data_IF_339368411153
#
_entry.id   IF_339368411153
#
_cell.length_a   1.000
_cell.length_b   1.000
_cell.length_c   1.000
_cell.angle_alpha   90.00
_cell.angle_beta   90.00
_cell.angle_gamma   90.00
#
_symmetry.space_group_name_H-M   'P 1'
#
loop_
_entity.id
_entity.type
_entity.pdbx_description
1 polymer ?
#
# COMPACT_ATOMS: atom_id res chain seq x y z
N UNK A 1 19.86 -35.88 37.74
CA UNK A 1 21.85 -35.93 38.21
C UNK A 1 22.78 -35.73 36.93
N UNK A 2 23.90 -34.85 36.89
CA UNK A 2 24.69 -34.36 35.73
C UNK A 2 24.12 -33.92 34.31
N UNK A 3 24.08 -33.32 34.22
CA UNK A 3 24.88 -31.99 33.90
C UNK A 3 25.90 -32.42 32.45
N UNK A 4 25.76 -31.59 31.33
CA UNK A 4 26.57 -31.37 30.85
C UNK A 4 26.14 -29.42 30.38
N UNK A 5 27.03 -28.68 30.67
CA UNK A 5 27.02 -26.98 30.07
C UNK A 5 27.73 -27.17 29.22
N UNK A 6 27.18 -26.63 28.33
CA UNK A 6 28.11 -25.42 26.95
C UNK A 6 28.05 -24.47 26.83
N UNK A 7 28.49 -23.32 27.61
CA UNK A 7 28.74 -21.98 26.99
C UNK A 7 29.00 -21.74 25.64
N UNK A 8 28.87 -21.12 24.81
CA UNK A 8 29.71 -20.50 23.82
C UNK A 8 28.90 -19.27 23.79
N UNK A 9 30.20 -18.44 24.27
CA UNK A 9 30.48 -16.75 24.15
C UNK A 9 30.01 -16.20 22.96
N UNK A 10 29.08 -15.48 22.63
CA UNK A 10 29.75 -14.34 21.23
C UNK A 10 29.28 -13.13 21.02
N UNK A 11 30.67 -12.16 21.41
CA UNK A 11 30.84 -10.64 21.86
C UNK A 11 29.77 -9.86 21.05
N UNK A 12 28.93 -8.85 21.76
CA UNK A 12 28.45 -7.99 21.49
C UNK A 12 29.99 -6.53 20.54
N UNK A 13 29.78 -6.56 19.64
CA UNK A 13 30.74 -5.55 19.03
C UNK A 13 29.98 -4.84 18.68
N UNK A 14 29.78 -3.53 18.96
CA UNK A 14 29.07 -1.72 18.80
C UNK A 14 29.91 -1.79 17.86
N UNK A 15 29.37 -1.04 16.78
CA UNK A 15 29.73 -0.67 15.67
C UNK A 15 28.89 0.57 15.67
N UNK A 16 29.13 1.87 15.93
CA UNK A 16 28.62 3.14 15.96
C UNK A 16 28.54 3.45 14.49
N UNK A 17 28.30 3.46 13.68
CA UNK A 17 28.27 4.75 12.17
C UNK A 17 27.37 6.00 12.19
N UNK A 18 28.28 7.05 13.16
CA UNK A 18 27.94 8.46 12.51
C UNK A 18 28.69 9.08 11.74
N UNK A 19 27.68 9.44 10.71
CA UNK A 19 27.92 10.17 9.03
C UNK A 19 28.23 11.11 9.85
N UNK A 20 29.35 12.09 10.59
CA UNK A 20 29.30 13.43 10.75
C UNK A 20 30.12 13.25 10.00
N UNK A 21 30.29 14.39 8.57
CA UNK A 21 31.71 15.18 7.75
C UNK A 21 31.19 16.15 7.48
N UNK A 22 31.73 17.30 8.60
CA UNK A 22 33.15 17.98 8.19
C UNK A 22 32.60 19.25 7.45
N UNK A 23 33.13 20.32 7.92
CA UNK A 23 32.74 21.72 7.48
C UNK A 23 34.60 22.23 6.67
N UNK A 24 34.42 22.94 5.77
CA UNK A 24 35.47 23.57 5.35
C UNK A 24 35.11 25.07 5.56
N UNK A 25 35.85 25.93 6.50
CA UNK A 25 35.75 27.47 6.96
C UNK A 25 36.42 27.60 6.03
N UNK A 26 36.79 29.11 5.31
CA UNK A 26 37.90 30.16 4.94
C UNK A 26 37.90 30.98 5.76
N UNK A 27 38.88 31.50 6.94
CA UNK A 27 39.05 33.28 7.47
C UNK A 27 39.56 33.80 6.26
N UNK A 28 39.35 35.23 5.93
CA UNK A 28 39.94 36.16 5.71
C UNK A 28 41.16 36.35 5.29
N UNK A 29 41.27 36.95 3.82
CA UNK A 29 42.68 37.57 3.29
C UNK A 29 42.17 38.08 1.75
N UNK A 30 41.86 39.72 2.07
CA UNK A 30 42.92 40.70 1.74
C UNK A 30 42.14 41.09 0.29
N UNK A 31 41.37 42.05 -0.26
CA UNK A 31 41.37 43.22 -1.19
C UNK A 31 41.61 42.55 -2.91
N UNK A 32 40.18 42.99 -3.25
CA UNK A 32 40.26 43.52 -4.39
C UNK A 32 39.19 44.35 -4.86
N UNK A 33 38.81 45.41 -5.27
CA UNK A 33 37.91 46.73 -5.44
C UNK A 33 37.41 45.79 -7.08
N UNK A 34 36.44 45.31 -7.28
CA UNK A 34 35.37 45.90 -8.38
C UNK A 34 34.15 46.12 -7.97
N UNK A 35 33.76 47.06 -8.65
CA UNK A 35 31.77 47.40 -8.53
C UNK A 35 31.91 46.63 -9.53
N UNK A 36 30.54 45.28 -8.94
CA UNK A 36 29.36 44.73 -10.27
C UNK A 36 28.36 44.31 -8.82
N UNK A 37 27.38 45.85 -9.18
CA UNK A 37 26.16 45.86 -9.36
C UNK A 37 25.34 44.73 -9.64
N UNK A 38 25.29 43.52 -9.07
CA UNK A 38 23.82 42.57 -9.27
C UNK A 38 22.92 42.97 -9.14
N UNK A 39 22.22 43.14 -9.67
CA UNK A 39 21.30 43.57 -10.00
C UNK A 39 20.16 42.25 -9.41
N UNK A 40 19.22 42.18 -9.02
CA UNK A 40 18.48 40.75 -8.48
C UNK A 40 17.49 41.09 -10.55
N UNK A 41 17.61 39.72 -10.72
CA UNK A 41 17.10 39.35 -11.75
C UNK A 41 15.70 39.19 -11.46
N UNK A 42 14.82 40.18 -11.63
CA UNK A 42 13.21 40.57 -11.64
C UNK A 42 12.55 38.75 -12.52
N UNK A 43 11.99 38.11 -10.76
CA UNK A 43 11.25 37.67 -11.01
C UNK A 43 10.24 37.87 -12.02
N UNK A 44 10.04 36.84 -13.25
CA UNK A 44 9.29 37.73 -14.66
C UNK A 44 8.13 36.67 -13.55
N UNK A 45 7.20 38.03 -13.72
CA UNK A 45 5.63 37.85 -13.18
C UNK A 45 5.09 36.84 -14.05
N UNK A 46 5.05 35.26 -14.06
CA UNK A 46 4.68 34.57 -15.42
C UNK A 46 2.56 34.85 -14.83
N UNK A 47 1.93 35.07 -16.41
CA UNK A 47 0.65 36.03 -16.34
C UNK A 47 -0.02 34.70 -15.78
N UNK A 48 -1.41 35.52 -15.13
CA UNK A 48 -2.13 34.81 -14.34
C UNK A 48 -2.89 33.81 -15.15
N UNK A 49 -2.95 32.30 -14.51
CA UNK A 49 -4.06 31.42 -15.53
C UNK A 49 -2.84 30.89 -16.32
N UNK A 50 -1.45 31.25 -16.91
CA UNK A 50 -1.06 30.60 -17.85
C UNK A 50 -0.15 29.00 -17.96
N UNK A 51 -0.51 28.42 -16.22
CA UNK A 51 0.58 27.40 -16.24
C UNK A 51 -0.77 26.03 -16.59
N UNK A 52 0.05 24.79 -17.52
CA UNK A 52 -0.85 23.87 -17.53
C UNK A 52 -0.43 23.13 -16.17
N UNK A 53 -1.18 22.54 -15.02
CA UNK A 53 -1.33 21.29 -14.42
C UNK A 53 -0.81 20.23 -14.25
N UNK A 54 -0.97 19.61 -16.10
CA UNK A 54 -0.56 18.33 -16.31
C UNK A 54 0.65 18.60 -16.42
N UNK A 55 1.46 19.27 -17.37
CA UNK A 55 2.86 19.42 -17.24
C UNK A 55 3.74 18.66 -16.26
N UNK A 56 3.17 19.80 -14.78
CA UNK A 56 3.99 18.83 -13.72
C UNK A 56 2.93 18.98 -12.30
N UNK A 57 2.18 17.80 -12.35
CA UNK A 57 1.25 17.80 -11.54
C UNK A 57 1.83 18.25 -9.56
N UNK A 58 2.86 17.63 -9.59
CA UNK A 58 3.85 17.19 -8.74
C UNK A 58 3.71 18.60 -8.00
N UNK A 59 3.96 19.99 -8.99
CA UNK A 59 3.94 21.54 -8.54
C UNK A 59 2.69 21.98 -7.94
N UNK A 60 1.60 21.44 -7.91
CA UNK A 60 0.17 21.50 -7.97
C UNK A 60 0.25 21.19 -6.12
N UNK A 61 0.86 20.23 -6.04
CA UNK A 61 0.35 19.80 -3.92
C UNK A 61 1.49 20.78 -3.39
N UNK A 62 2.91 21.06 -3.75
CA UNK A 62 3.83 22.29 -3.70
C UNK A 62 3.01 23.65 -3.47
N UNK A 63 2.25 23.69 -4.55
CA UNK A 63 1.40 25.26 -4.68
C UNK A 63 0.47 25.12 -3.49
N UNK A 64 -0.54 24.02 -3.34
CA UNK A 64 -1.49 24.11 -2.81
C UNK A 64 -0.88 23.99 -0.68
N UNK A 65 0.14 23.62 -0.70
CA UNK A 65 1.25 23.39 0.78
C UNK A 65 1.51 24.95 0.84
N UNK A 66 1.76 25.47 -0.29
CA UNK A 66 2.68 26.88 -0.07
C UNK A 66 1.59 28.02 0.29
N UNK A 67 0.50 27.87 -0.07
CA UNK A 67 -0.57 28.52 0.35
C UNK A 67 -1.30 28.26 1.71
N UNK A 68 -1.06 27.67 2.24
CA UNK A 68 -1.81 26.33 3.21
C UNK A 68 -3.22 26.24 2.94
N UNK A 69 -3.53 26.16 1.75
CA UNK A 69 -4.94 24.99 1.33
C UNK A 69 -4.78 23.99 2.00
N UNK A 70 -5.70 23.38 2.29
CA UNK A 70 -5.84 22.08 2.95
C UNK A 70 -6.30 20.96 1.82
N UNK A 71 -5.57 19.73 1.33
CA UNK A 71 -5.93 19.03 -0.03
C UNK A 71 -6.33 17.53 0.53
N UNK A 72 -7.29 17.09 -0.76
CA UNK A 72 -7.28 15.57 -0.38
C UNK A 72 -6.24 14.61 -1.97
N UNK A 73 -5.00 15.38 -1.92
CA UNK A 73 -4.45 14.93 -3.32
C UNK A 73 -5.14 15.53 -4.57
N UNK A 74 -4.77 15.01 -5.56
CA UNK A 74 -4.90 15.18 -7.08
C UNK A 74 -4.63 14.29 -7.85
N UNK A 75 -5.69 14.43 -8.62
CA UNK A 75 -5.71 13.05 -10.15
C UNK A 75 -5.95 13.53 -11.18
N UNK A 76 -5.64 12.70 -12.25
CA UNK A 76 -5.78 12.80 -13.71
C UNK A 76 -7.29 12.20 -13.91
N UNK A 77 -8.28 12.38 -14.73
CA UNK A 77 -9.53 12.21 -15.27
C UNK A 77 -10.06 12.95 -15.99
N UNK A 78 -10.45 12.29 -17.50
CA UNK A 78 -10.87 12.84 -18.76
C UNK A 78 -9.95 14.11 -19.00
N UNK A 79 -8.74 13.78 -19.08
CA UNK A 79 -7.77 14.58 -19.47
C UNK A 79 -8.02 16.03 -18.82
N UNK A 80 -8.33 15.86 -17.77
CA UNK A 80 -8.39 17.22 -16.25
C UNK A 80 -7.43 16.90 -15.25
N UNK A 81 -6.64 17.97 -14.98
CA UNK A 81 -6.43 17.91 -13.68
C UNK A 81 -7.82 17.48 -12.21
N UNK A 82 -8.23 16.72 -11.34
CA UNK A 82 -9.00 16.91 -10.57
C UNK A 82 -7.97 17.60 -9.00
N UNK A 83 -8.68 18.38 -8.81
CA UNK A 83 -7.65 19.02 -7.20
C UNK A 83 -8.56 18.88 -6.07
N UNK A 84 -8.34 17.80 -5.22
CA UNK A 84 -9.51 17.78 -4.08
C UNK A 84 -8.98 19.05 -2.97
N UNK A 85 -10.30 19.83 -3.05
CA UNK A 85 -9.80 20.85 -1.62
C UNK A 85 -10.95 20.82 -0.49
N UNK A 86 -10.66 20.69 0.67
CA UNK A 86 -10.81 20.50 1.58
C UNK A 86 -11.38 21.98 2.32
N UNK A 87 -12.73 22.13 2.00
CA UNK A 87 -13.51 23.63 2.77
C UNK A 87 -13.12 24.59 1.09
N UNK A 88 -13.47 24.05 0.12
CA UNK A 88 -13.15 24.50 -1.34
C UNK A 88 -14.22 26.30 -0.97
N UNK A 89 -13.78 26.80 -1.03
CA UNK A 89 -14.61 28.62 -1.59
C UNK A 89 -14.39 29.13 -2.47
N UNK A 90 -15.04 29.73 -3.14
CA UNK A 90 -14.63 31.24 -3.86
C UNK A 90 -13.52 31.80 -4.02
N UNK A 91 -12.65 31.83 -2.72
CA UNK A 91 -11.61 33.24 -2.62
C UNK A 91 -10.54 31.74 -3.06
N UNK A 92 -10.86 30.54 -2.83
CA UNK A 92 -9.83 29.31 -2.85
C UNK A 92 -9.88 28.87 -4.41
N UNK A 93 -10.53 29.11 -5.18
CA UNK A 93 -10.98 28.90 -6.59
C UNK A 93 -10.25 30.02 -7.36
N UNK A 94 -10.18 30.96 -6.98
CA UNK A 94 -9.30 32.41 -7.30
C UNK A 94 -8.09 32.30 -7.32
N UNK A 95 -7.10 31.93 -5.93
CA UNK A 95 -6.51 31.77 -5.58
C UNK A 95 -5.36 30.73 -7.24
N UNK A 96 -5.97 29.41 -6.79
CA UNK A 96 -6.21 28.48 -7.96
C UNK A 96 -6.61 29.12 -9.66
N UNK A 97 -6.91 29.17 -9.58
CA UNK A 97 -7.12 30.25 -10.85
C UNK A 97 -6.14 31.34 -11.61
N UNK A 98 -5.50 31.62 -10.48
CA UNK A 98 -4.66 32.99 -10.37
C UNK A 98 -3.38 32.37 -11.71
N UNK A 99 -3.30 30.75 -10.93
CA UNK A 99 -1.71 30.18 -10.95
C UNK A 99 -2.37 29.33 -12.22
N UNK A 100 -3.40 28.53 -12.77
CA UNK A 100 -3.60 27.40 -13.26
C UNK A 100 -4.86 27.70 -14.86
N UNK A 101 -4.15 27.32 -16.06
CA UNK A 101 -4.68 27.40 -17.10
C UNK A 101 -6.70 27.13 -16.69
N UNK A 102 -7.44 28.04 -17.22
CA UNK A 102 -9.11 27.89 -17.01
C UNK A 102 -8.98 26.45 -18.36
N UNK A 103 -10.13 25.53 -17.87
CA UNK A 103 -10.23 24.17 -18.61
C UNK A 103 -8.80 23.04 -18.56
N UNK A 104 -8.14 23.31 -17.63
CA UNK A 104 -6.92 21.96 -17.47
C UNK A 104 -7.24 21.47 -16.25
N UNK A 105 -7.86 21.91 -15.16
CA UNK A 105 -8.22 21.36 -14.12
C UNK A 105 -9.25 21.47 -13.51
N UNK A 106 -9.97 20.62 -12.44
CA UNK A 106 -11.14 20.87 -11.94
C UNK A 106 -10.87 21.16 -10.49
N UNK A 107 -11.71 21.89 -9.40
CA UNK A 107 -11.43 21.88 -8.56
C UNK A 107 -12.76 20.99 -7.68
N UNK A 108 -12.47 19.96 -6.44
CA UNK A 108 -13.68 19.62 -6.16
C UNK A 108 -13.78 19.82 -4.24
N UNK A 109 -14.32 19.84 -4.04
CA UNK A 109 -14.54 19.96 -2.27
C UNK A 109 -14.82 18.72 -1.90
N UNK A 110 -13.81 18.16 -0.61
CA UNK A 110 -14.00 17.05 -0.24
C UNK A 110 -13.99 17.00 1.30
N UNK A 111 -14.15 16.00 2.33
CA UNK A 111 -14.44 16.17 3.50
C UNK A 111 -12.65 15.87 4.28
N UNK A 112 -12.03 15.67 3.86
CA UNK A 112 -10.88 14.59 4.28
C UNK A 112 -9.41 15.31 3.46
N UNK A 113 -8.44 15.60 4.50
CA UNK A 113 -6.87 15.88 3.46
C UNK A 113 -6.16 14.51 3.31
N UNK A 114 -5.27 14.71 2.71
CA UNK A 114 -4.37 13.28 2.36
C UNK A 114 -3.91 12.67 3.76
N UNK A 115 -3.25 13.71 4.38
CA UNK A 115 -2.81 13.60 5.65
C UNK A 115 -3.40 13.18 6.65
N UNK A 116 -4.82 13.25 6.45
CA UNK A 116 -5.60 12.48 7.56
C UNK A 116 -6.14 11.05 7.23
N UNK A 117 -6.31 10.73 5.97
CA UNK A 117 -6.26 9.81 4.82
C UNK A 117 -5.31 8.76 5.58
N UNK A 118 -4.12 9.27 4.91
CA UNK A 118 -2.80 8.47 5.22
C UNK A 118 -2.51 8.42 6.82
N UNK A 119 -2.79 8.98 8.08
CA UNK A 119 -2.58 8.83 9.26
C UNK A 119 -3.53 7.71 10.00
N UNK A 120 -4.74 7.76 9.44
CA UNK A 120 -5.61 6.85 9.23
C UNK A 120 -4.86 5.07 8.96
N UNK A 121 -4.89 5.61 7.36
CA UNK A 121 -3.99 4.28 7.08
C UNK A 121 -2.80 4.02 8.19
N UNK A 122 -2.40 4.89 8.55
CA UNK A 122 -0.89 4.57 9.53
C UNK A 122 -1.36 3.49 10.81
N UNK A 123 -2.72 4.03 11.59
CA UNK A 123 -3.26 3.67 12.76
C UNK A 123 -3.79 2.00 12.36
N UNK A 124 -4.07 1.31 11.15
CA UNK A 124 -4.17 0.15 10.68
C UNK A 124 -2.78 -0.44 10.86
N UNK A 125 -1.68 0.07 10.60
CA UNK A 125 -0.73 -0.49 10.64
C UNK A 125 -0.34 -0.65 12.05
N UNK A 126 -0.06 0.31 12.32
CA UNK A 126 0.60 0.51 13.87
C UNK A 126 -0.38 -0.59 15.48
N UNK A 127 -1.20 -0.67 14.81
CA UNK A 127 -2.08 -1.17 15.91
C UNK A 127 -1.89 -2.59 15.43
N UNK A 128 -2.01 -3.30 14.05
CA UNK A 128 -1.15 -4.76 13.29
C UNK A 128 -2.87 -5.38 13.37
N UNK A 129 -3.70 -4.29 12.72
CA UNK A 129 -5.01 -4.99 12.31
C UNK A 129 -5.03 -5.71 10.78
N UNK A 130 -4.01 -5.64 10.19
CA UNK A 130 -4.21 -6.33 9.35
C UNK A 130 -4.30 -8.49 9.34
N UNK A 131 -2.98 -8.43 10.17
CA UNK A 131 -3.01 -9.68 10.51
C UNK A 131 -4.45 -9.98 11.80
N UNK A 132 -4.67 -9.13 13.09
CA UNK A 132 -5.76 -9.73 13.65
C UNK A 132 -6.96 -9.78 13.43
N UNK A 133 -7.70 -9.27 12.46
CA UNK A 133 -8.54 -8.93 11.59
C UNK A 133 -8.81 -9.43 10.42
N UNK A 134 -7.75 -10.30 9.97
CA UNK A 134 -7.61 -10.83 8.69
C UNK A 134 -7.81 -9.56 7.49
N UNK A 135 -7.63 -8.67 7.76
CA UNK A 135 -8.05 -7.54 6.47
C UNK A 135 -6.68 -8.03 5.00
N UNK A 136 -6.96 -7.85 3.77
CA UNK A 136 -6.03 -7.97 3.08
C UNK A 136 -5.16 -6.93 2.45
N UNK A 137 -5.86 -5.43 2.68
CA UNK A 137 -5.28 -4.63 2.11
C UNK A 137 -6.27 -3.63 2.79
N UNK A 138 -5.34 -2.30 2.45
CA UNK A 138 -5.81 -0.79 2.66
C UNK A 138 -5.39 0.18 1.77
N UNK A 139 -5.82 1.51 0.63
CA UNK A 139 -5.65 1.99 0.31
C UNK A 139 -6.10 3.73 0.06
N UNK A 140 -5.83 4.48 -0.16
CA UNK A 140 -6.20 6.01 -0.47
C UNK A 140 -6.92 6.08 -1.81
N UNK A 141 -8.95 6.14 -1.68
CA UNK A 141 -9.14 5.96 -2.99
C UNK A 141 -9.03 7.80 -2.89
N UNK A 142 -8.41 8.34 -3.85
CA UNK A 142 -8.24 9.61 -3.46
C UNK A 142 -9.51 10.31 -4.81
N UNK A 143 -10.12 9.33 -5.63
CA UNK A 143 -11.32 9.79 -6.12
C UNK A 143 -12.46 10.32 -5.41
N UNK A 144 -12.62 9.26 -4.56
CA UNK A 144 -13.81 9.07 -3.38
C UNK A 144 -13.26 9.97 -2.14
N UNK A 145 -12.16 10.19 -2.05
CA UNK A 145 -11.86 10.82 -0.50
C UNK A 145 -11.50 9.96 0.51
N UNK A 146 -11.54 8.25 0.29
CA UNK A 146 -11.92 7.36 1.10
C UNK A 146 -10.35 7.16 1.49
N UNK A 147 -10.50 6.10 2.67
CA UNK A 147 -9.26 4.81 3.00
C UNK A 147 -10.27 3.91 2.06
N UNK A 148 -9.98 3.25 1.74
CA UNK A 148 -10.37 1.96 1.16
C UNK A 148 -9.93 0.68 2.12
N UNK A 149 -10.80 -0.17 2.64
CA UNK A 149 -10.34 -1.36 3.35
C UNK A 149 -10.83 -2.75 2.21
N UNK A 150 -9.95 -3.68 2.19
CA UNK A 150 -10.33 -5.13 1.79
C UNK A 150 -10.09 -5.91 2.55
N UNK A 151 -11.19 -7.04 2.37
CA UNK A 151 -11.46 -8.08 3.60
C UNK A 151 -12.26 -9.11 3.22
N UNK A 152 -12.13 -10.41 3.53
CA UNK A 152 -12.94 -11.54 3.09
C UNK A 152 -14.24 -11.12 4.20
N UNK A 153 -15.57 -11.59 3.67
CA UNK A 153 -17.04 -11.36 3.97
C UNK A 153 -16.78 -11.94 5.93
N UNK A 154 -16.35 -13.26 5.50
CA UNK A 154 -16.07 -14.17 7.27
C UNK A 154 -15.38 -13.38 8.26
N UNK A 155 -14.68 -12.08 7.91
CA UNK A 155 -14.14 -11.05 8.73
C UNK A 155 -15.32 -9.54 9.35
N UNK A 156 -16.00 -9.41 8.13
CA UNK A 156 -16.49 -8.02 8.19
C UNK A 156 -17.38 -8.25 9.93
N UNK A 157 -17.98 -8.97 10.16
CA UNK A 157 -18.60 -9.03 11.38
C UNK A 157 -17.79 -8.16 12.64
N UNK A 158 -16.41 -8.77 12.58
CA UNK A 158 -15.87 -8.18 13.71
C UNK A 158 -14.68 -7.66 13.72
N UNK A 159 -14.31 -7.54 11.93
CA UNK A 159 -13.53 -6.21 11.63
C UNK A 159 -13.88 -4.72 11.24
N UNK A 160 -14.92 -4.55 11.29
CA UNK A 160 -15.59 -3.50 10.53
C UNK A 160 -16.20 -2.56 12.21
N UNK A 161 -16.10 -3.36 13.99
CA UNK A 161 -16.46 -2.50 14.90
C UNK A 161 -15.74 -2.11 15.58
N UNK A 162 -14.25 -2.65 15.63
CA UNK A 162 -12.55 -2.67 15.89
C UNK A 162 -12.02 -1.50 14.71
N UNK A 163 -12.55 -1.60 14.07
CA UNK A 163 -11.83 -0.70 12.89
C UNK A 163 -12.45 0.86 13.33
N UNK A 164 -13.41 1.17 13.22
CA UNK A 164 -14.41 1.56 13.58
C UNK A 164 -14.08 2.21 14.94
N UNK A 165 -13.85 1.89 16.17
CA UNK A 165 -13.23 2.51 16.78
C UNK A 165 -12.24 3.68 16.90
N UNK A 166 -11.07 3.05 15.71
CA UNK A 166 -10.32 3.92 15.62
C UNK A 166 -9.96 5.27 14.59
N UNK A 167 -10.92 4.81 12.95
CA UNK A 167 -11.13 6.09 12.30
C UNK A 167 -12.66 5.90 12.26
N UNK A 168 -12.97 7.12 11.78
CA UNK A 168 -14.29 7.85 11.58
C UNK A 168 -14.83 6.73 10.24
N UNK A 169 -15.94 5.98 10.84
CA UNK A 169 -16.62 5.47 9.85
C UNK A 169 -17.24 5.91 8.08
N UNK A 170 -16.95 7.42 8.66
CA UNK A 170 -17.34 8.32 7.21
C UNK A 170 -16.15 7.60 6.37
N UNK A 171 -15.07 8.06 6.65
CA UNK A 171 -13.32 8.29 6.18
C UNK A 171 -12.90 7.00 5.46
N UNK A 172 -14.07 6.00 5.79
CA UNK A 172 -13.94 4.29 5.17
C UNK A 172 -14.67 3.93 4.06
N UNK A 173 -14.16 3.41 3.69
CA UNK A 173 -14.90 2.31 2.36
C UNK A 173 -14.54 1.12 2.24
N UNK A 174 -15.75 -0.43 2.44
CA UNK A 174 -14.97 -1.48 2.85
C UNK A 174 -15.59 -2.36 0.87
N UNK A 175 -14.36 -2.62 0.92
CA UNK A 175 -14.18 -3.60 -0.64
C UNK A 175 -14.52 -5.74 0.42
N UNK A 176 -15.54 -5.90 0.49
CA UNK A 176 -15.91 -6.96 1.44
C UNK A 176 -15.91 -8.25 -0.07
N UNK A 177 -14.61 -8.89 -0.08
CA UNK A 177 -14.93 -10.08 -0.93
C UNK A 177 -14.99 -11.24 -0.72
N UNK A 178 -16.29 -11.81 -0.86
CA UNK A 178 -17.07 -12.92 -0.62
C UNK A 178 -16.27 -14.48 -1.49
N UNK A 179 -16.48 -15.42 -0.81
CA UNK A 179 -15.39 -16.29 -1.05
C UNK A 179 -16.13 -16.65 -2.56
N UNK A 180 -15.41 -16.92 -3.55
CA UNK A 180 -16.25 -17.30 -5.19
C UNK A 180 -16.90 -19.07 -4.93
N UNK A 181 -17.64 -18.94 -5.68
CA UNK A 181 -18.45 -20.30 -5.75
C UNK A 181 -17.73 -21.41 -6.47
N UNK A 182 -16.72 -20.81 -7.60
CA UNK A 182 -15.57 -22.09 -8.25
C UNK A 182 -14.00 -21.89 -7.67
N UNK A 183 -13.17 -22.57 -7.51
CA UNK A 183 -11.70 -22.33 -7.27
C UNK A 183 -10.90 -21.68 -8.27
N UNK A 184 -10.35 -20.65 -7.68
CA UNK A 184 -9.47 -20.26 -8.57
C UNK A 184 -8.24 -20.67 -9.59
N UNK A 185 -7.96 -21.65 -8.63
CA UNK A 185 -6.85 -22.69 -8.90
C UNK A 185 -7.26 -23.67 -9.06
N UNK A 186 -6.99 -24.82 -9.74
CA UNK A 186 -7.13 -26.52 -9.55
C UNK A 186 -5.76 -26.56 -10.18
N UNK A 187 -5.13 -27.51 -9.13
CA UNK A 187 -3.73 -28.22 -9.66
C UNK A 187 -3.20 -29.13 -8.79
N UNK A 188 -2.15 -29.50 -9.24
CA UNK A 188 -1.42 -30.47 -8.12
C UNK A 188 -0.06 -29.88 -7.51
N UNK A 189 0.19 -29.99 -6.05
CA UNK A 189 1.21 -29.82 -5.31
C UNK A 189 2.10 -30.51 -6.08
N UNK A 190 3.08 -29.81 -6.40
CA UNK A 190 4.76 -29.81 -6.59
C UNK A 190 5.80 -29.93 -5.45
N UNK A 191 5.92 -28.47 -4.70
CA UNK A 191 6.10 -28.89 -3.62
C UNK A 191 5.94 -28.01 -2.90
N UNK A 192 6.13 -28.16 -1.45
CA UNK A 192 5.68 -28.11 0.13
C UNK A 192 6.60 -27.73 0.69
N UNK A 193 6.87 -25.71 0.82
CA UNK A 193 7.90 -25.44 1.98
C UNK A 193 7.26 -25.09 3.27
N UNK A 194 7.92 -26.04 3.83
CA UNK A 194 7.41 -26.14 5.20
C UNK A 194 7.95 -24.76 6.33
N UNK A 195 9.14 -24.22 6.07
CA UNK A 195 9.73 -23.28 6.03
C UNK A 195 9.38 -21.61 6.05
N UNK A 196 8.78 -21.59 5.26
CA UNK A 196 8.18 -20.35 4.34
C UNK A 196 6.44 -20.72 4.46
N UNK A 197 5.99 -21.78 4.84
CA UNK A 197 4.45 -22.12 4.75
C UNK A 197 3.70 -21.93 3.38
N UNK A 198 4.38 -22.46 2.43
CA UNK A 198 4.02 -22.09 1.06
C UNK A 198 4.02 -23.76 0.16
N UNK A 199 2.99 -23.61 -1.22
CA UNK A 199 3.13 -24.78 -1.70
C UNK A 199 3.33 -23.73 -2.96
N UNK A 200 3.89 -24.48 -3.74
CA UNK A 200 4.10 -24.86 -5.78
C UNK A 200 3.00 -26.01 -6.55
N UNK A 201 2.65 -24.72 -6.93
CA UNK A 201 1.42 -25.79 -7.91
C UNK A 201 1.64 -25.67 -9.22
N UNK A 202 1.40 -26.71 -9.65
CA UNK A 202 1.34 -27.52 -11.16
C UNK A 202 -0.20 -26.82 -11.68
N UNK A 203 -0.86 -25.85 -12.28
CA UNK A 203 -2.30 -25.82 -12.09
C UNK A 203 -2.98 -26.81 -13.69
N UNK A 204 -3.65 -27.26 -13.14
CA UNK A 204 -4.19 -27.81 -14.70
C UNK A 204 -4.42 -27.21 -16.02
N UNK A 205 -4.06 -27.85 -17.01
CA UNK A 205 -3.45 -27.00 -18.23
C UNK A 205 -2.08 -26.54 -18.37
N UNK A 206 -1.09 -26.26 -17.67
CA UNK A 206 0.03 -25.64 -17.44
C UNK A 206 1.29 -27.01 -18.11
N UNK A 207 2.31 -26.63 -18.42
CA UNK A 207 3.60 -27.56 -18.62
C UNK A 207 4.29 -27.10 -17.25
N UNK A 208 4.42 -25.94 -17.11
CA UNK A 208 5.36 -25.39 -15.54
C UNK A 208 4.22 -25.19 -14.23
N UNK A 209 5.03 -25.12 -13.47
CA UNK A 209 4.52 -24.85 -11.99
C UNK A 209 4.29 -22.92 -12.42
N UNK A 210 3.02 -23.32 -11.82
CA UNK A 210 2.34 -21.26 -12.32
C UNK A 210 2.14 -20.83 -11.24
N UNK A 211 2.36 -20.97 -9.98
CA UNK A 211 1.35 -20.44 -8.35
C UNK A 211 2.22 -20.65 -7.13
N UNK A 212 2.77 -19.59 -6.73
CA UNK A 212 3.50 -20.23 -5.29
C UNK A 212 2.24 -19.50 -4.37
N UNK A 213 1.11 -20.32 -3.75
CA UNK A 213 0.26 -19.92 -2.30
C UNK A 213 1.51 -19.53 -1.15
N UNK A 214 1.00 -18.94 0.09
CA UNK A 214 1.21 -18.88 1.55
C UNK A 214 0.37 -18.91 1.97
N UNK A 215 0.38 -19.62 3.28
CA UNK A 215 -0.72 -19.46 3.92
C UNK A 215 -0.14 -19.26 5.53
N UNK A 216 -1.27 -18.43 5.98
CA UNK A 216 -1.75 -17.67 7.54
C UNK A 216 -2.96 -18.99 8.15
N UNK A 217 -2.90 -17.66 9.39
CA UNK A 217 -3.82 -18.93 10.47
C UNK A 217 -4.76 -18.61 10.10
N UNK A 218 -5.33 -17.57 9.17
CA UNK A 218 -6.72 -17.53 8.56
C UNK A 218 -6.99 -18.39 7.13
N UNK A 219 -6.08 -19.20 6.74
CA UNK A 219 -6.40 -19.99 5.44
C UNK A 219 -7.43 -21.41 6.09
N UNK A 220 -8.14 -21.95 5.43
CA UNK A 220 -9.07 -22.75 5.76
C UNK A 220 -8.85 -23.99 5.14
N UNK A 221 -8.31 -25.02 5.58
CA UNK A 221 -8.11 -25.85 4.65
C UNK A 221 -8.50 -27.57 4.77
N UNK A 222 -8.95 -28.64 3.92
CA UNK A 222 -9.80 -29.72 4.09
C UNK A 222 -9.30 -30.72 3.46
N UNK A 223 -9.63 -31.47 3.87
CA UNK A 223 -9.41 -32.63 3.41
C UNK A 223 -10.15 -33.61 2.20
N UNK A 224 -10.28 -34.15 1.48
CA UNK A 224 -10.73 -35.23 0.73
C UNK A 224 -12.55 -35.28 1.24
N UNK A 225 -12.85 -35.08 2.50
CA UNK A 225 -14.30 -35.79 2.94
C UNK A 225 -14.68 -34.02 3.03
N UNK A 226 -13.66 -32.85 3.28
CA UNK A 226 -14.32 -31.83 3.72
C UNK A 226 -14.03 -31.38 5.18
N UNK A 227 -12.94 -32.63 6.16
CA UNK A 227 -12.66 -32.22 7.32
C UNK A 227 -11.31 -31.25 7.26
N UNK A 228 -11.60 -30.37 8.45
CA UNK A 228 -10.66 -29.52 8.37
C UNK A 228 -8.95 -30.08 8.50
N UNK A 229 -8.04 -29.67 8.33
CA UNK A 229 -6.75 -30.46 8.25
C UNK A 229 -5.58 -28.85 8.78
N UNK A 230 -3.99 -29.35 9.00
CA UNK A 230 -3.30 -28.38 9.09
C UNK A 230 -2.38 -28.57 7.84
N UNK A 231 -2.03 -27.50 7.93
CA UNK A 231 -0.60 -27.15 7.05
C UNK A 231 0.03 -28.17 6.96
N UNK A 232 0.79 -28.77 7.92
CA UNK A 232 1.43 -29.98 7.86
C UNK A 232 0.81 -30.92 7.08
N UNK A 233 -0.16 -31.60 7.00
CA UNK A 233 -0.97 -32.66 6.28
C UNK A 233 -0.89 -32.47 4.72
N UNK A 234 -0.16 -31.23 4.27
CA UNK A 234 -0.11 -31.10 2.62
C UNK A 234 0.94 -32.02 2.45
N UNK A 235 1.01 -32.59 0.89
CA UNK A 235 1.84 -33.47 0.69
C UNK A 235 1.95 -32.98 -1.25
N UNK A 236 2.96 -33.36 -1.11
CA UNK A 236 2.94 -33.17 -3.12
C UNK A 236 2.66 -34.35 -3.98
N UNK A 237 2.13 -33.75 -4.69
CA UNK A 237 1.49 -34.52 -5.50
C UNK A 237 -0.31 -35.01 -5.37
N UNK A 238 -0.27 -34.22 -4.36
CA UNK A 238 -1.83 -33.69 -3.86
C UNK A 238 -2.36 -33.30 -4.86
N UNK A 239 -3.79 -33.62 -5.77
CA UNK A 239 -4.54 -32.64 -5.77
C UNK A 239 -5.44 -31.82 -5.26
N UNK A 240 -5.34 -30.64 -6.01
CA UNK A 240 -6.34 -29.54 -4.77
C UNK A 240 -6.75 -28.25 -5.64
N UNK A 241 -8.06 -28.06 -5.19
CA UNK A 241 -8.64 -26.96 -5.61
C UNK A 241 -8.07 -25.75 -4.44
N UNK A 242 -7.97 -24.42 -4.63
CA UNK A 242 -7.34 -22.72 -4.90
C UNK A 242 -8.49 -21.68 -4.63
N UNK A 243 -8.87 -21.09 -3.46
CA UNK A 243 -8.92 -19.74 -3.49
C UNK A 243 -8.25 -18.99 -3.01
N UNK A 244 -7.73 -17.54 -4.08
CA UNK A 244 -6.88 -16.56 -3.26
C UNK A 244 -7.65 -15.83 -2.39
N UNK A 245 -6.78 -15.21 -1.41
CA UNK A 245 -7.28 -14.30 -0.85
C UNK A 245 -6.75 -12.58 -0.94
N UNK A 246 -7.28 -11.65 -1.52
CA UNK A 246 -6.41 -10.26 -1.92
C UNK A 246 -5.83 -10.58 -3.45
N UNK A 247 -4.88 -9.59 -3.40
CA UNK A 247 -4.78 -9.58 -4.17
C UNK A 247 -3.29 -10.84 -4.58
N UNK A 248 -2.92 -10.92 -6.23
CA UNK A 248 -1.90 -11.59 -7.04
C UNK A 248 -0.80 -10.64 -7.43
N UNK A 249 0.20 -11.27 -6.92
CA UNK A 249 1.23 -10.53 -7.55
C UNK A 249 1.41 -11.62 -8.89
N UNK A 250 1.58 -10.89 -10.15
CA UNK A 250 1.90 -11.45 -11.44
C UNK A 250 3.25 -11.47 -11.71
N UNK A 251 3.87 -12.34 -10.85
CA UNK A 251 5.16 -12.80 -11.13
C UNK A 251 4.97 -14.29 -12.00
N UNK A 252 6.55 -14.57 -12.35
CA UNK A 252 6.75 -16.23 -12.77
C UNK A 252 7.73 -17.30 -11.61
N UNK A 253 6.65 -17.78 -11.51
CA UNK A 253 5.31 -18.30 -11.12
C UNK A 253 4.62 -17.12 -9.71
N UNK A 254 3.03 -16.90 -9.96
CA UNK A 254 2.25 -15.79 -9.99
C UNK A 254 2.22 -16.61 -7.69
N UNK A 255 2.28 -15.14 -7.49
CA UNK A 255 2.26 -15.25 -5.77
C UNK A 255 0.71 -14.80 -5.38
N UNK A 256 0.60 -15.67 -4.64
CA UNK A 256 -0.86 -15.25 -4.10
C UNK A 256 -0.70 -15.85 -2.28
N UNK A 257 -2.01 -15.66 -1.53
CA UNK A 257 -2.22 -15.65 -0.33
C UNK A 257 -3.79 -16.96 -0.54
N UNK A 258 -3.22 -17.64 0.14
CA UNK A 258 -4.08 -18.87 0.23
C UNK A 258 -5.56 -18.70 1.01
N UNK A 259 -6.84 -18.27 0.48
CA UNK A 259 -7.72 -18.07 1.71
C UNK A 259 -8.17 -19.57 1.94
N UNK A 260 -8.67 -19.91 0.96
CA UNK A 260 -9.10 -22.09 1.40
C UNK A 260 -8.18 -22.91 -0.06
N UNK A 261 -7.79 -24.08 0.88
CA UNK A 261 -7.71 -25.12 0.08
C UNK A 261 -8.61 -26.28 0.32
N UNK A 262 -8.71 -27.29 -0.51
CA UNK A 262 -9.48 -28.41 -0.78
C UNK A 262 -8.77 -29.61 -1.42
N UNK A 263 -8.41 -30.37 -0.76
CA UNK A 263 -7.76 -31.94 -1.11
C UNK A 263 -8.95 -32.55 -2.00
N UNK A 264 -8.23 -32.87 -3.64
CA UNK A 264 -9.36 -33.60 -4.11
C UNK A 264 -8.82 -34.98 -4.23
N UNK A 265 -10.25 -35.83 -4.26
CA UNK A 265 -9.84 -37.25 -4.34
C UNK A 265 -9.67 -37.46 -5.68
N UNK A 266 -8.15 -38.26 -5.51
CA UNK A 266 -8.01 -39.18 -7.12
C UNK A 266 -9.04 -40.22 -7.64
N UNK A 267 -9.91 -39.73 -8.34
CA UNK A 267 -10.69 -40.73 -8.26
C UNK A 267 -10.01 -42.31 -8.69
N UNK A 268 -10.24 -43.55 -7.93
CA UNK A 268 -9.86 -44.69 -8.06
C UNK A 268 -10.60 -45.11 -9.59
#
# INVERSE_FOLDING_TARGET
MNRYISLFCIPLMLASLLIAGCGARPEAGTSGNDDHTIQPKLQEEIPAGTTNPLTAPGQVRAFLESKDIPHGDIYLQDGLLYINVVGLTEEIEHIIAEKYAAGTYQTVDVTYTLKELEAAQQQLFDQKLYQKLNMYSSGIDVIKNKLTISMPDTSEAEAKPEIEKLIDPDMISYDIQPLSAKPDVVGTIVEVDTTGNRILILADGEEEPSYYFSFSEHSELFDEAGEPIVYGDLKEKQKVRLWFGGAVATSLPAQAMARRLEIVSQGK
#
